data_IF_830048852625
#
_entry.id   IF_830048852625
#
_cell.length_a   1.000
_cell.length_b   1.000
_cell.length_c   1.000
_cell.angle_alpha   90.00
_cell.angle_beta   90.00
_cell.angle_gamma   90.00
#
_symmetry.space_group_name_H-M   'P 1'
#
loop_
_entity.id
_entity.type
_entity.pdbx_description
1 polymer ?
#
# COMPACT_ATOMS: atom_id res chain seq x y z
N UNK A 1 -26.08 45.26 6.62
CA UNK A 1 -24.51 44.30 6.93
C UNK A 1 -24.75 42.67 6.81
N UNK A 2 -24.41 42.61 5.44
CA UNK A 2 -24.76 41.19 4.82
C UNK A 2 -23.31 40.37 5.58
N UNK A 3 -23.74 39.20 6.67
CA UNK A 3 -23.07 38.55 6.99
C UNK A 3 -22.46 37.30 5.94
N UNK A 4 -21.18 37.26 5.21
CA UNK A 4 -20.77 36.51 4.25
C UNK A 4 -20.92 34.88 5.41
N UNK A 5 -21.42 34.33 4.94
CA UNK A 5 -21.40 32.63 5.17
C UNK A 5 -20.20 32.57 4.82
N UNK A 6 -18.75 32.23 5.70
CA UNK A 6 -17.59 31.30 5.09
C UNK A 6 -18.35 30.10 4.83
N UNK A 7 -17.36 29.37 3.69
CA UNK A 7 -18.09 27.84 3.07
C UNK A 7 -17.69 27.20 4.58
N UNK A 8 -18.90 26.53 4.41
CA UNK A 8 -18.48 25.23 5.50
C UNK A 8 -17.94 24.04 4.79
N UNK A 9 -16.39 23.56 5.13
CA UNK A 9 -15.94 22.86 4.44
C UNK A 9 -16.97 21.45 5.02
N UNK A 10 -17.05 21.07 3.48
CA UNK A 10 -17.64 19.78 3.38
C UNK A 10 -16.78 18.47 3.51
N UNK A 11 -17.62 18.39 5.22
CA UNK A 11 -17.09 16.98 5.90
C UNK A 11 -17.34 15.96 5.32
N UNK A 12 -16.02 15.57 4.21
CA UNK A 12 -15.67 14.25 3.44
C UNK A 12 -16.38 13.52 3.74
N UNK A 13 -17.28 12.90 3.73
CA UNK A 13 -18.38 11.34 3.76
C UNK A 13 -17.52 10.33 3.40
N UNK A 14 -17.35 9.08 4.29
CA UNK A 14 -16.88 7.76 3.89
C UNK A 14 -18.31 7.37 3.01
N UNK A 15 -17.75 6.65 2.14
CA UNK A 15 -19.46 5.59 1.56
C UNK A 15 -19.33 3.83 2.25
N UNK A 16 -20.38 3.95 2.32
CA UNK A 16 -20.47 2.80 3.11
C UNK A 16 -20.50 1.74 2.22
N UNK A 17 -20.07 0.65 2.33
CA UNK A 17 -19.62 -0.43 1.33
C UNK A 17 -20.53 -1.46 2.31
N UNK A 18 -21.39 -1.86 1.19
CA UNK A 18 -22.96 -2.60 1.49
C UNK A 18 -22.53 -4.01 1.82
N UNK A 19 -23.29 -5.29 2.63
CA UNK A 19 -22.77 -6.62 2.65
C UNK A 19 -22.41 -7.47 1.17
N UNK A 20 -23.82 -6.91 0.20
CA UNK A 20 -23.53 -7.54 -0.73
C UNK A 20 -22.34 -6.80 -2.15
N UNK A 21 -21.70 -5.59 -1.48
CA UNK A 21 -20.73 -5.40 -2.08
C UNK A 21 -19.50 -5.50 -1.58
N UNK A 22 -19.07 -6.24 -0.23
CA UNK A 22 -18.50 -6.82 0.42
C UNK A 22 -18.10 -8.24 -0.12
N UNK A 23 -18.98 -9.11 -0.28
CA UNK A 23 -19.31 -10.64 -1.09
C UNK A 23 -18.75 -10.45 -1.95
N UNK A 24 -18.97 -9.13 -2.88
CA UNK A 24 -18.21 -9.71 -4.35
C UNK A 24 -16.79 -8.84 -4.11
N UNK A 25 -16.04 -8.26 -3.32
CA UNK A 25 -15.30 -7.41 -3.19
C UNK A 25 -13.87 -8.82 -2.78
N UNK A 26 -14.09 -8.98 -1.28
CA UNK A 26 -13.27 -10.21 -0.71
C UNK A 26 -12.96 -10.94 -1.87
N UNK A 27 -13.71 -11.69 -2.67
CA UNK A 27 -13.37 -12.61 -3.29
C UNK A 27 -12.42 -12.50 -4.41
N UNK A 28 -12.37 -10.70 -4.86
CA UNK A 28 -11.20 -10.39 -5.54
C UNK A 28 -9.81 -10.30 -5.28
N UNK A 29 -9.61 -10.57 -4.16
CA UNK A 29 -8.64 -10.99 -3.08
C UNK A 29 -8.07 -12.02 -2.68
N UNK A 30 -8.88 -12.93 -3.56
CA UNK A 30 -8.63 -13.98 -2.77
C UNK A 30 -8.67 -14.62 -0.89
N UNK A 31 -9.52 -13.77 -0.57
CA UNK A 31 -9.70 -13.58 0.85
C UNK A 31 -8.18 -13.74 1.72
N UNK A 32 -7.23 -12.76 1.22
CA UNK A 32 -5.80 -12.49 1.53
C UNK A 32 -5.92 -11.25 1.93
N UNK A 33 -4.46 -11.11 3.25
CA UNK A 33 -4.08 -9.90 3.74
C UNK A 33 -3.15 -9.71 2.64
N UNK A 34 -3.02 -8.14 2.47
CA UNK A 34 -2.43 -7.52 1.38
C UNK A 34 -0.80 -6.93 1.89
N UNK A 35 -0.81 -7.43 3.30
CA UNK A 35 0.73 -7.28 3.62
C UNK A 35 1.43 -8.41 4.06
N UNK A 36 0.71 -9.80 4.02
CA UNK A 36 1.40 -10.97 4.50
C UNK A 36 0.91 -11.74 3.46
N UNK A 37 0.30 -11.98 2.71
CA UNK A 37 -0.52 -12.81 1.82
C UNK A 37 -1.16 -13.89 2.67
N UNK A 38 -1.17 -13.75 3.64
CA UNK A 38 -2.25 -14.94 4.45
C UNK A 38 -3.50 -15.04 4.56
N UNK A 39 -4.17 -16.07 4.12
CA UNK A 39 -5.83 -16.45 4.05
C UNK A 39 -6.09 -15.39 5.79
N UNK A 40 -7.44 -14.71 5.53
CA UNK A 40 -7.90 -14.08 6.63
C UNK A 40 -9.01 -14.88 7.23
N UNK A 41 -9.20 -15.28 7.97
CA UNK A 41 -10.19 -16.26 8.67
C UNK A 41 -11.26 -15.55 9.40
N UNK A 42 -11.31 -14.04 9.61
CA UNK A 42 -12.12 -13.52 10.55
C UNK A 42 -12.54 -12.22 9.77
N UNK A 43 -13.33 -11.25 10.18
CA UNK A 43 -13.73 -10.36 9.30
C UNK A 43 -12.61 -9.59 8.85
N UNK A 44 -12.44 -9.19 7.28
CA UNK A 44 -11.86 -8.78 6.24
C UNK A 44 -11.78 -7.09 6.03
N UNK A 45 -11.10 -6.50 6.05
CA UNK A 45 -11.26 -4.59 6.20
C UNK A 45 -10.91 -4.50 4.78
N UNK A 46 -11.70 -3.68 3.73
CA UNK A 46 -11.75 -3.25 3.12
C UNK A 46 -10.84 -1.88 2.78
N UNK A 47 -9.96 -1.97 2.56
CA UNK A 47 -8.72 -0.93 3.01
C UNK A 47 -8.72 0.03 1.65
N UNK A 48 -8.74 1.74 1.56
CA UNK A 48 -8.08 2.38 0.29
C UNK A 48 -6.52 2.10 0.48
N UNK A 49 -6.17 1.61 -0.78
CA UNK A 49 -4.45 1.72 -0.83
C UNK A 49 -4.04 3.15 -0.62
N UNK A 50 -4.96 4.50 -1.08
CA UNK A 50 -4.34 5.51 -0.99
C UNK A 50 -5.05 6.04 0.26
N UNK A 51 -4.71 6.75 1.51
CA UNK A 51 -4.97 6.62 2.72
C UNK A 51 -6.39 7.46 2.70
N UNK A 52 -7.59 7.61 3.45
CA UNK A 52 -8.95 8.15 3.08
C UNK A 52 -8.80 9.78 3.42
N UNK A 53 -7.10 9.78 4.51
CA UNK A 53 -7.36 11.16 4.72
C UNK A 53 -6.47 12.01 3.39
N UNK A 54 -5.97 11.08 2.17
CA UNK A 54 -5.08 11.90 1.59
C UNK A 54 -6.26 11.91 0.10
N UNK A 55 -7.33 11.21 0.12
CA UNK A 55 -8.34 11.51 -0.79
C UNK A 55 -9.14 12.78 -1.02
N UNK A 56 -9.31 13.30 -2.00
CA UNK A 56 -10.22 14.45 -2.41
C UNK A 56 -11.62 14.22 -1.56
N UNK A 57 -12.39 13.28 -2.21
CA UNK A 57 -13.30 12.63 -2.02
C UNK A 57 -13.86 10.97 -1.87
N UNK A 58 -14.37 10.30 -1.16
CA UNK A 58 -14.03 8.74 -1.41
C UNK A 58 -14.84 8.23 -2.06
N UNK A 59 -14.32 7.17 -2.35
CA UNK A 59 -14.60 6.20 -3.44
C UNK A 59 -15.70 5.10 -3.97
N UNK A 60 -17.00 5.56 -4.29
CA UNK A 60 -18.18 4.64 -4.36
C UNK A 60 -17.97 3.80 -5.13
N UNK A 61 -17.82 2.27 -4.27
CA UNK A 61 -17.12 0.81 -5.35
C UNK A 61 -18.18 0.18 -6.11
N UNK A 62 -19.89 1.11 -5.63
CA UNK A 62 -20.59 0.22 -6.65
C UNK A 62 -20.60 0.88 -8.14
N UNK A 63 -19.59 2.13 -8.37
CA UNK A 63 -19.64 3.05 -9.75
C UNK A 63 -17.83 1.84 -10.49
N UNK A 64 -17.50 0.96 -9.60
CA UNK A 64 -16.34 0.31 -10.07
C UNK A 64 -16.15 -1.05 -10.65
N UNK A 65 -15.05 -1.13 -11.86
CA UNK A 65 -15.21 -2.66 -12.45
C UNK A 65 -14.52 -3.20 -11.24
N UNK A 66 -14.25 -4.20 -11.40
CA UNK A 66 -13.09 -5.06 -10.75
C UNK A 66 -11.78 -4.76 -10.68
N UNK A 67 -11.26 -4.21 -11.85
CA UNK A 67 -10.21 -4.10 -12.04
C UNK A 67 -9.70 -2.37 -11.40
N UNK A 68 -10.76 -1.82 -11.25
CA UNK A 68 -10.83 -0.62 -10.56
C UNK A 68 -10.88 -1.06 -8.99
N UNK A 69 -11.59 -1.55 -8.55
CA UNK A 69 -11.42 -1.92 -7.25
C UNK A 69 -10.35 -2.76 -6.97
N UNK A 70 -9.49 -3.62 -7.86
CA UNK A 70 -8.44 -3.31 -7.56
C UNK A 70 -7.29 -2.84 -7.25
N UNK A 71 -7.49 -2.04 -8.05
CA UNK A 71 -6.38 -0.81 -8.18
C UNK A 71 -6.50 -0.26 -7.08
N UNK A 72 -7.57 0.52 -6.44
CA UNK A 72 -7.99 1.70 -5.78
C UNK A 72 -7.96 1.11 -4.19
N UNK A 73 -8.31 -0.43 -3.99
CA UNK A 73 -8.25 -1.17 -2.99
C UNK A 73 -7.47 -1.92 -2.47
N UNK A 74 -7.21 -2.62 -1.18
CA UNK A 74 -6.95 -3.95 -0.81
C UNK A 74 -8.01 -4.14 0.52
N UNK A 75 -7.33 -5.33 0.52
CA UNK A 75 -7.63 -6.61 1.65
C UNK A 75 -7.28 -6.55 3.05
N UNK A 76 -7.41 -6.03 3.80
CA UNK A 76 -6.46 -6.49 5.11
C UNK A 76 -7.24 -6.91 6.51
N UNK A 77 -6.27 -7.29 7.50
CA UNK A 77 -7.28 -7.72 8.81
C UNK A 77 -7.27 -6.54 9.45
N UNK A 78 -8.49 -6.37 10.56
CA UNK A 78 -8.72 -5.31 11.36
C UNK A 78 -6.79 -4.69 12.13
N UNK A 79 -6.50 -5.78 12.35
CA UNK A 79 -4.80 -5.04 13.10
C UNK A 79 -4.03 -4.74 11.73
N UNK A 80 -3.28 -5.29 10.73
CA UNK A 80 -2.58 -4.67 9.40
C UNK A 80 -3.33 -3.23 9.06
N UNK A 81 -5.04 -3.15 9.48
CA UNK A 81 -5.66 -1.63 8.79
C UNK A 81 -5.50 -0.63 9.77
N UNK A 82 -5.36 -0.99 10.98
CA UNK A 82 -5.26 0.10 12.12
C UNK A 82 -3.78 0.71 12.38
N UNK A 83 -2.61 -0.93 12.06
CA UNK A 83 -1.93 -0.08 11.94
C UNK A 83 -1.07 0.42 10.59
N UNK A 84 -1.67 0.08 9.33
CA UNK A 84 -1.62 1.16 8.04
C UNK A 84 -2.28 2.60 8.83
N UNK A 85 -3.02 3.05 8.87
CA UNK A 85 -3.65 4.05 9.63
C UNK A 85 -2.78 4.93 10.27
N UNK A 86 -2.24 4.05 11.63
CA UNK A 86 -1.17 5.03 12.65
C UNK A 86 -0.06 5.36 11.43
N UNK A 87 0.41 4.55 10.75
CA UNK A 87 1.77 4.68 10.04
C UNK A 87 1.76 5.88 8.95
N UNK A 88 0.22 5.87 8.07
CA UNK A 88 -0.12 7.27 7.17
C UNK A 88 -0.04 8.71 7.96
N UNK A 89 -0.76 7.95 9.09
CA UNK A 89 -1.01 9.77 9.91
C UNK A 89 0.64 9.77 9.91
N UNK A 90 1.60 9.09 10.76
CA UNK A 90 3.22 9.64 10.96
C UNK A 90 3.42 10.25 9.67
N UNK A 91 3.20 9.66 8.21
CA UNK A 91 3.63 10.01 7.04
C UNK A 91 3.03 11.31 6.77
N UNK A 92 1.70 11.85 6.77
CA UNK A 92 1.26 12.79 7.04
C UNK A 92 1.33 14.37 7.59
N UNK A 93 2.30 13.61 8.62
CA UNK A 93 2.65 14.29 9.70
C UNK A 93 4.05 15.02 9.43
N UNK A 94 4.93 13.51 8.81
CA UNK A 94 6.71 14.07 8.99
C UNK A 94 6.39 14.22 7.22
N UNK A 95 5.96 13.92 6.39
CA UNK A 95 5.97 13.97 4.93
C UNK A 95 7.68 12.88 4.83
N UNK A 96 7.37 11.69 5.52
CA UNK A 96 8.58 10.85 5.21
C UNK A 96 7.57 9.20 5.52
N UNK A 97 7.77 8.36 4.48
CA UNK A 97 7.22 7.35 4.13
C UNK A 97 7.30 6.59 5.22
N UNK A 98 7.24 5.74 5.85
CA UNK A 98 7.84 4.43 6.66
C UNK A 98 8.13 3.81 6.20
N UNK A 99 8.79 2.48 6.99
CA UNK A 99 9.40 1.45 6.47
C UNK A 99 8.06 0.32 6.88
N UNK A 100 7.99 -0.61 5.60
CA UNK A 100 7.34 -1.57 5.53
C UNK A 100 7.71 -2.45 6.15
N UNK A 101 7.21 -3.59 7.27
CA UNK A 101 7.84 -4.86 7.84
C UNK A 101 8.98 -4.51 8.01
N UNK A 102 9.28 -3.75 8.85
CA UNK A 102 10.75 -3.00 9.11
C UNK A 102 12.15 -3.25 8.07
N UNK A 103 11.61 -3.16 6.75
CA UNK A 103 12.28 -2.52 5.61
C UNK A 103 11.95 -0.92 5.67
N UNK A 104 13.71 -0.34 5.16
CA UNK A 104 13.41 0.23 4.50
C UNK A 104 13.82 0.27 2.78
N UNK A 105 12.86 0.10 2.36
CA UNK A 105 12.45 -0.23 1.01
C UNK A 105 11.06 0.48 0.10
N UNK A 106 11.43 1.38 -0.75
CA UNK A 106 10.34 1.53 -1.76
C UNK A 106 10.51 1.38 -2.76
N UNK A 107 9.22 0.62 -3.54
CA UNK A 107 9.62 0.16 -5.12
C UNK A 107 9.31 1.26 -6.61
N UNK A 108 9.07 2.50 -5.49
CA UNK A 108 9.31 3.91 -6.55
C UNK A 108 9.62 5.07 -5.63
N UNK A 109 10.50 5.70 -5.74
CA UNK A 109 11.20 7.01 -4.51
C UNK A 109 11.67 6.55 -4.01
N UNK A 110 11.72 7.10 -2.81
CA UNK A 110 12.69 7.02 -1.64
C UNK A 110 11.78 7.21 -0.14
N UNK A 111 12.45 7.64 1.24
CA UNK A 111 11.81 7.80 2.44
C UNK A 111 10.78 8.93 2.20
N UNK A 112 11.01 10.44 0.92
CA UNK A 112 10.62 11.06 1.18
C UNK A 112 9.38 10.94 0.43
N UNK A 113 8.09 11.91 1.14
CA UNK A 113 6.93 12.15 0.50
C UNK A 113 6.69 12.87 -0.31
N UNK A 114 6.26 13.09 -1.77
CA UNK A 114 6.38 14.11 -2.87
C UNK A 114 5.13 13.85 -3.36
N UNK A 115 4.18 13.82 -2.49
CA UNK A 115 2.51 14.02 -3.30
C UNK A 115 2.11 12.52 -3.67
N UNK A 116 2.75 11.72 -3.85
CA UNK A 116 2.31 9.89 -4.26
C UNK A 116 2.72 9.17 -3.43
N UNK A 117 1.41 8.23 -2.96
CA UNK A 117 1.89 6.68 -2.29
C UNK A 117 2.62 6.05 -2.61
N UNK A 118 2.55 5.46 -4.61
CA UNK A 118 3.34 4.57 -5.06
C UNK A 118 4.40 4.60 -4.53
N UNK A 119 5.14 2.90 -3.97
CA UNK A 119 6.17 2.61 -3.64
C UNK A 119 6.05 2.17 -2.37
N UNK A 120 4.85 2.76 -1.55
CA UNK A 120 5.02 2.45 -0.31
C UNK A 120 4.44 0.83 0.25
N UNK A 121 4.95 0.41 0.65
CA UNK A 121 4.22 -0.95 1.32
C UNK A 121 2.81 -0.79 1.75
N UNK A 122 2.76 -0.01 2.46
CA UNK A 122 1.06 0.81 3.28
C UNK A 122 0.27 0.99 2.09
N UNK A 123 0.63 1.50 1.11
CA UNK A 123 0.00 1.73 -0.10
C UNK A 123 -0.37 -0.05 -1.07
N UNK A 124 0.40 -0.23 -1.32
CA UNK A 124 0.22 -1.21 -1.80
C UNK A 124 0.88 -2.67 -1.54
N UNK A 125 0.45 -3.30 -0.28
CA UNK A 125 1.46 -4.52 0.13
C UNK A 125 1.98 -5.71 -0.91
N UNK A 126 1.01 -6.15 -1.82
CA UNK A 126 1.48 -7.11 -2.88
C UNK A 126 2.25 -6.86 -3.68
N UNK A 127 2.13 -5.83 -4.32
CA UNK A 127 2.88 -5.10 -5.34
C UNK A 127 4.10 -5.13 -4.52
N UNK A 128 4.29 -4.31 -3.45
CA UNK A 128 5.59 -3.61 -2.42
C UNK A 128 6.25 -5.24 -2.13
N UNK A 129 5.59 -6.47 -1.64
CA UNK A 129 6.18 -7.59 -1.64
C UNK A 129 6.75 -8.32 -3.13
N UNK A 130 6.18 -7.96 -3.99
CA UNK A 130 7.17 -8.90 -5.33
C UNK A 130 7.90 -7.94 -5.87
N UNK A 131 8.06 -6.81 -5.83
CA UNK A 131 9.02 -5.51 -6.21
C UNK A 131 10.03 -5.67 -5.25
N UNK A 132 9.72 -5.97 -3.98
CA UNK A 132 11.05 -6.03 -2.92
C UNK A 132 12.08 -7.93 -3.21
N UNK A 133 10.87 -8.94 -3.31
CA UNK A 133 11.63 -10.24 -3.76
C UNK A 133 12.46 -10.01 -5.25
N UNK A 134 11.56 -9.67 -5.90
CA UNK A 134 12.41 -9.11 -7.31
C UNK A 134 14.07 -8.03 -7.24
N UNK A 135 13.85 -7.44 -6.16
CA UNK A 135 15.44 -6.54 -6.29
C UNK A 135 16.57 -7.99 -5.38
N UNK A 136 15.63 -8.67 -4.03
CA UNK A 136 16.32 -9.39 -3.54
C UNK A 136 17.07 -10.60 -4.35
N UNK A 137 16.43 -11.31 -5.31
CA UNK A 137 17.04 -12.40 -6.18
C UNK A 137 18.13 -11.24 -7.11
N UNK A 138 17.98 -9.96 -7.57
CA UNK A 138 18.44 -8.99 -8.24
C UNK A 138 20.15 -8.98 -7.72
N UNK A 139 20.15 -8.97 -5.92
CA UNK A 139 21.27 -8.42 -5.25
C UNK A 139 22.36 -9.89 -4.82
N UNK A 140 21.41 -10.93 -4.71
CA UNK A 140 22.36 -12.57 -4.26
C UNK A 140 23.07 -12.42 -5.89
N UNK A 141 22.36 -12.21 -7.24
CA UNK A 141 22.76 -12.55 -8.32
C UNK A 141 23.89 -11.65 -8.83
N UNK A 142 23.92 -10.47 -8.73
CA UNK A 142 24.97 -9.23 -8.42
C UNK A 142 26.31 -9.90 -7.54
N UNK A 143 26.27 -10.52 -6.27
CA UNK A 143 27.15 -10.71 -4.92
C UNK A 143 27.70 -12.39 -5.86
N UNK A 144 26.92 -12.76 -6.22
CA UNK A 144 27.79 -14.20 -6.90
C UNK A 144 28.41 -14.07 -7.84
N UNK A 145 28.08 -13.06 -9.32
CA UNK A 145 28.63 -13.05 -9.90
C UNK A 145 30.02 -12.63 -9.57
N UNK A 146 30.17 -11.63 -8.82
CA UNK A 146 30.92 -10.56 -8.24
C UNK A 146 32.37 -12.05 -7.37
N UNK A 147 31.84 -12.59 -7.18
CA UNK A 147 32.35 -13.51 -6.36
C UNK A 147 32.86 -14.30 -6.96
N UNK A 148 32.39 -15.02 -8.47
CA UNK A 148 32.78 -15.58 -9.26
C UNK A 148 34.12 -15.01 -10.39
N UNK A 149 33.40 -13.41 -10.48
CA UNK A 149 34.80 -13.03 -11.49
C UNK A 149 36.57 -13.06 -10.04
N UNK A 150 36.18 -12.53 -8.98
CA UNK A 150 37.04 -12.83 -7.91
C UNK A 150 38.34 -14.18 -8.11
N UNK A 151 37.58 -15.31 -7.81
CA UNK A 151 38.11 -16.43 -7.90
C UNK A 151 38.72 -16.74 -9.31
N UNK A 152 38.39 -16.28 -10.23
CA UNK A 152 38.55 -16.50 -11.62
C UNK A 152 40.03 -15.42 -12.09
N UNK A 153 39.97 -14.20 -11.43
CA UNK A 153 41.35 -13.32 -11.23
C UNK A 153 42.51 -13.81 -10.83
N UNK A 154 41.68 -14.36 -9.46
CA UNK A 154 42.92 -15.22 -8.59
C UNK A 154 43.35 -16.50 -9.06
N UNK A 155 42.67 -17.19 -9.53
CA UNK A 155 42.97 -18.72 -10.80
C UNK A 155 43.96 -18.05 -11.76
N UNK A 156 43.75 -17.21 -12.52
CA UNK A 156 45.03 -16.88 -13.57
C UNK A 156 45.88 -15.92 -13.52
N UNK A 157 46.59 -15.57 -12.10
CA UNK A 157 47.68 -14.83 -11.38
C UNK A 157 48.55 -16.01 -11.20
#
# INVERSE_FOLDING_TARGET
MLLSAEPTFDEKTRCIISPEQRERIIPLFESRDAFTGAKITTRAEIDHKKPFARLEQDIDVSLLSDEEIKKHFQLLTRDHNLLKDRKCQQCIKTNKRPSFLGKKYWYVGDEKFTGDCEGCGYYDGVKWTEEFNKEKVRETARKNLISYLYKYIDSNK
#
